data_IF_491010551867
#
_entry.id   IF_491010551867
#
_cell.length_a   1.000
_cell.length_b   1.000
_cell.length_c   1.000
_cell.angle_alpha   90.00
_cell.angle_beta   90.00
_cell.angle_gamma   90.00
#
_symmetry.space_group_name_H-M   'P 1'
#
loop_
_entity.id
_entity.type
_entity.pdbx_description
1 polymer ?
#
# COMPACT_ATOMS: atom_id res chain seq x y z
N UNK A 1 -35.71 25.49 -68.60
CA UNK A 1 -35.30 24.44 -68.37
C UNK A 1 -33.61 24.58 -68.14
N UNK A 2 -33.18 24.51 -68.89
CA UNK A 2 -31.88 24.98 -68.92
C UNK A 2 -30.80 25.75 -67.53
N UNK A 3 -31.07 26.51 -67.86
CA UNK A 3 -30.78 27.96 -66.82
C UNK A 3 -30.86 27.13 -64.77
N UNK A 4 -32.09 26.43 -64.91
CA UNK A 4 -32.12 26.11 -63.38
C UNK A 4 -31.35 24.62 -63.29
N UNK A 5 -30.67 24.25 -64.21
CA UNK A 5 -30.00 22.65 -64.05
C UNK A 5 -28.81 23.14 -63.83
N UNK A 6 -28.20 24.36 -64.54
CA UNK A 6 -27.03 25.00 -64.47
C UNK A 6 -26.97 25.72 -62.85
N UNK A 7 -28.01 25.90 -62.13
CA UNK A 7 -27.77 26.97 -61.05
C UNK A 7 -27.84 25.66 -59.78
N UNK A 8 -28.38 24.44 -60.04
CA UNK A 8 -28.54 23.10 -59.15
C UNK A 8 -27.40 22.69 -59.04
N UNK A 9 -26.36 22.24 -60.45
CA UNK A 9 -25.30 22.12 -60.50
C UNK A 9 -23.82 22.92 -59.95
N UNK A 10 -24.18 24.27 -59.80
CA UNK A 10 -23.18 25.29 -59.29
C UNK A 10 -23.38 24.73 -57.41
N UNK A 11 -24.73 24.71 -57.15
CA UNK A 11 -25.10 24.88 -55.87
C UNK A 11 -24.60 23.15 -55.27
N UNK A 12 -24.52 22.18 -56.03
CA UNK A 12 -23.77 21.01 -55.53
C UNK A 12 -22.46 20.83 -55.44
N UNK A 13 -21.99 21.87 -56.45
CA UNK A 13 -20.20 21.95 -56.53
C UNK A 13 -20.22 22.47 -55.08
N UNK A 14 -20.76 23.67 -55.34
CA UNK A 14 -20.56 24.35 -53.65
C UNK A 14 -20.53 23.48 -52.68
N UNK A 15 -21.68 22.62 -52.16
CA UNK A 15 -21.96 21.74 -51.39
C UNK A 15 -20.91 21.06 -51.22
N UNK A 16 -20.33 20.26 -52.48
CA UNK A 16 -19.54 19.38 -52.21
C UNK A 16 -17.84 20.38 -51.25
N UNK A 17 -17.48 21.40 -52.54
CA UNK A 17 -16.29 21.62 -50.83
C UNK A 17 -16.48 22.11 -49.88
N UNK A 18 -18.04 22.20 -49.61
CA UNK A 18 -18.18 22.60 -48.08
C UNK A 18 -18.01 21.51 -47.52
N UNK A 19 -18.68 20.63 -48.17
CA UNK A 19 -18.39 18.78 -47.23
C UNK A 19 -16.91 18.43 -47.10
N UNK A 20 -16.30 18.96 -48.33
CA UNK A 20 -14.44 18.43 -48.16
C UNK A 20 -13.73 19.11 -47.06
N UNK A 21 -14.53 20.41 -46.90
CA UNK A 21 -13.59 21.42 -46.13
C UNK A 21 -14.23 21.23 -44.92
N UNK A 22 -15.44 20.76 -44.29
CA UNK A 22 -15.72 20.27 -43.29
C UNK A 22 -15.66 18.85 -42.74
N UNK A 23 -15.11 18.28 -43.42
CA UNK A 23 -14.37 16.72 -43.37
C UNK A 23 -12.83 16.85 -42.92
N UNK A 24 -12.10 18.07 -43.63
CA UNK A 24 -10.68 17.96 -43.28
C UNK A 24 -10.60 18.54 -41.99
N UNK A 25 -11.68 19.76 -41.80
CA UNK A 25 -11.81 20.47 -40.22
C UNK A 25 -12.00 19.11 -38.88
N UNK A 26 -12.91 18.21 -39.65
CA UNK A 26 -13.39 17.15 -38.42
C UNK A 26 -12.09 16.48 -38.73
N UNK A 27 -11.41 15.66 -39.11
CA UNK A 27 -10.25 15.31 -39.40
C UNK A 27 -8.96 15.95 -38.50
N UNK A 28 -8.73 17.47 -38.87
CA UNK A 28 -8.11 17.98 -38.11
C UNK A 28 -8.11 18.02 -36.18
N UNK A 29 -9.57 17.88 -35.89
CA UNK A 29 -10.31 18.27 -34.60
C UNK A 29 -9.77 17.13 -34.00
N UNK A 30 -10.33 16.12 -34.32
CA UNK A 30 -10.12 14.69 -34.14
C UNK A 30 -8.82 14.45 -33.84
N UNK A 31 -7.35 14.98 -34.52
CA UNK A 31 -6.55 14.30 -34.07
C UNK A 31 -5.95 15.47 -33.23
N UNK A 32 -6.32 16.98 -32.93
CA UNK A 32 -5.86 17.45 -31.91
C UNK A 32 -6.62 17.09 -30.64
N UNK A 33 -7.88 16.44 -30.57
CA UNK A 33 -8.31 15.89 -29.72
C UNK A 33 -7.51 14.90 -29.04
N UNK A 34 -7.13 13.33 -29.51
CA UNK A 34 -6.26 12.61 -29.44
C UNK A 34 -4.75 13.18 -28.45
N UNK A 35 -3.98 14.08 -29.16
CA UNK A 35 -2.99 14.92 -28.68
C UNK A 35 -3.25 15.14 -27.80
N UNK A 36 -4.44 15.84 -27.34
CA UNK A 36 -4.23 16.59 -26.14
C UNK A 36 -4.89 15.23 -24.68
N UNK A 37 -5.48 14.78 -25.14
CA UNK A 37 -6.06 13.94 -24.09
C UNK A 37 -4.54 13.00 -23.55
N UNK A 38 -4.06 12.52 -24.64
CA UNK A 38 -2.88 11.84 -24.50
C UNK A 38 -1.37 12.49 -23.66
N UNK A 39 -1.31 14.20 -23.87
CA UNK A 39 -0.83 14.63 -23.00
C UNK A 39 -1.59 14.72 -21.65
N UNK A 40 -2.52 15.20 -21.54
CA UNK A 40 -2.81 15.10 -20.21
C UNK A 40 -3.21 13.57 -19.62
N UNK A 41 -3.06 12.60 -20.36
CA UNK A 41 -2.72 11.12 -19.37
C UNK A 41 -1.69 11.31 -19.47
N UNK A 42 -0.62 11.51 -19.33
CA UNK A 42 1.10 11.38 -19.68
C UNK A 42 1.51 12.54 -18.06
N UNK A 43 0.57 13.76 -18.07
CA UNK A 43 0.87 14.20 -17.31
C UNK A 43 0.47 14.35 -16.11
N UNK A 44 -0.76 13.69 -15.77
CA UNK A 44 -1.42 12.84 -14.72
C UNK A 44 -0.58 11.57 -13.95
N UNK A 45 -0.16 10.69 -15.24
CA UNK A 45 0.58 9.75 -14.93
C UNK A 45 1.86 9.98 -14.17
N UNK A 46 2.74 11.44 -14.68
CA UNK A 46 3.68 12.01 -13.89
C UNK A 46 2.99 12.33 -12.35
N UNK A 47 2.09 12.92 -12.44
CA UNK A 47 1.33 13.06 -10.55
C UNK A 47 1.55 11.48 -9.68
N UNK A 48 0.64 10.99 -10.27
CA UNK A 48 0.47 9.40 -9.48
C UNK A 48 2.18 9.12 -9.53
N UNK A 49 3.10 9.25 -9.95
CA UNK A 49 4.42 8.09 -9.94
C UNK A 49 4.91 9.08 -8.32
N UNK A 50 5.06 10.50 -8.82
CA UNK A 50 5.39 11.19 -7.70
C UNK A 50 4.50 10.86 -6.94
N UNK A 51 3.25 10.95 -5.94
CA UNK A 51 2.88 10.77 -5.17
C UNK A 51 3.13 9.45 -4.65
N UNK A 52 3.29 7.87 -5.52
CA UNK A 52 3.71 7.10 -4.70
C UNK A 52 5.36 6.99 -4.83
N UNK A 53 6.05 7.84 -4.76
CA UNK A 53 7.18 8.00 -4.63
C UNK A 53 7.26 8.75 -3.59
N UNK A 54 6.20 9.59 -2.96
CA UNK A 54 6.27 10.42 -1.57
C UNK A 54 5.86 9.54 -0.99
N UNK A 55 4.57 8.85 -1.11
CA UNK A 55 4.31 8.10 0.07
C UNK A 55 5.03 6.83 0.38
N UNK A 56 5.72 6.13 -0.96
CA UNK A 56 6.82 5.12 -0.13
C UNK A 56 7.96 5.72 0.39
N UNK A 57 8.59 6.76 0.52
CA UNK A 57 9.42 7.07 1.14
C UNK A 57 8.71 7.90 2.33
N UNK A 58 8.39 8.30 2.46
CA UNK A 58 7.71 8.95 4.00
C UNK A 58 7.35 7.85 4.74
N UNK A 59 6.48 6.64 4.19
CA UNK A 59 5.73 5.57 5.23
C UNK A 59 7.67 4.73 5.37
N UNK A 60 8.29 4.19 4.55
CA UNK A 60 9.00 3.74 4.94
C UNK A 60 10.33 4.07 5.98
N UNK A 61 10.38 5.66 6.05
CA UNK A 61 11.22 6.44 7.15
C UNK A 61 10.28 5.95 8.39
N UNK A 62 9.04 6.67 8.19
CA UNK A 62 8.01 5.99 10.03
C UNK A 62 8.15 4.65 10.27
N UNK A 63 7.96 3.56 9.14
CA UNK A 63 8.52 2.36 9.68
C UNK A 63 10.14 1.76 10.30
N UNK A 64 10.88 2.72 9.54
CA UNK A 64 12.27 2.35 9.69
C UNK A 64 12.49 3.18 11.41
N UNK A 65 12.27 4.17 11.79
CA UNK A 65 12.07 5.21 12.83
C UNK A 65 11.14 4.31 13.90
N UNK A 66 10.20 3.50 13.76
CA UNK A 66 9.04 2.79 14.67
C UNK A 66 9.79 1.34 14.96
N UNK A 67 10.86 0.48 14.08
CA UNK A 67 11.47 -0.37 14.15
C UNK A 67 13.12 -0.27 15.13
N UNK A 68 13.59 1.23 15.13
CA UNK A 68 14.41 1.80 15.83
C UNK A 68 13.73 2.11 16.96
N UNK A 69 13.28 2.64 17.25
CA UNK A 69 12.49 2.87 18.11
C UNK A 69 11.97 1.97 19.52
N UNK A 70 11.06 0.70 19.01
CA UNK A 70 11.10 -0.45 19.20
C UNK A 70 12.69 -1.21 19.96
N UNK A 71 13.49 -1.33 19.15
CA UNK A 71 14.91 -1.92 19.27
C UNK A 71 15.96 -1.34 20.09
N UNK A 72 15.54 -0.08 20.20
CA UNK A 72 16.10 0.60 21.20
C UNK A 72 15.65 0.11 22.80
N UNK A 73 13.81 0.47 22.78
CA UNK A 73 13.19 0.59 24.05
C UNK A 73 13.72 -1.07 24.73
N UNK A 74 13.80 -2.47 23.42
CA UNK A 74 14.33 -3.64 23.99
C UNK A 74 15.56 -3.72 24.41
N UNK A 75 16.61 -2.83 24.18
CA UNK A 75 18.28 -2.99 24.63
C UNK A 75 17.65 -2.00 25.94
N UNK A 76 16.81 -1.49 26.34
CA UNK A 76 16.51 -0.34 27.74
C UNK A 76 16.05 -1.56 28.56
N UNK A 77 16.48 -2.88 28.68
CA UNK A 77 16.91 -3.39 30.13
C UNK A 77 18.10 -3.57 30.88
N UNK A 78 18.57 -2.67 31.23
CA UNK A 78 20.05 -2.56 31.53
C UNK A 78 19.83 -3.61 32.66
N UNK A 79 20.68 -4.47 32.50
CA UNK A 79 21.76 -5.20 33.29
C UNK A 79 21.58 -4.37 34.88
N UNK A 80 20.61 -4.55 35.63
CA UNK A 80 20.78 -4.24 37.17
C UNK A 80 19.99 -4.99 37.80
N UNK A 81 20.21 -6.30 38.30
CA UNK A 81 20.05 -7.21 39.36
C UNK A 81 21.45 -7.06 39.39
N UNK A 82 22.03 -7.52 40.89
CA UNK A 82 23.55 -7.63 41.03
C UNK A 82 23.98 -8.65 40.56
N UNK A 83 25.39 -8.31 40.63
CA UNK A 83 26.32 -9.83 40.05
C UNK A 83 26.19 -10.58 41.66
N UNK A 84 25.96 -11.62 42.13
CA UNK A 84 26.00 -12.25 43.35
C UNK A 84 27.60 -12.75 43.11
N UNK A 85 28.46 -12.13 43.51
CA UNK A 85 29.94 -11.94 44.06
C UNK A 85 29.12 -13.02 45.61
N UNK A 86 30.13 -13.82 45.23
CA UNK A 86 30.46 -15.32 46.54
C UNK A 86 29.14 -16.31 46.58
N UNK A 87 29.15 -16.97 46.04
CA UNK A 87 30.03 -18.12 47.40
C UNK A 87 30.64 -19.70 46.16
N UNK A 88 31.73 -19.38 46.45
CA UNK A 88 33.03 -20.80 46.04
C UNK A 88 32.45 -21.71 46.88
N UNK A 89 32.13 -22.62 45.58
CA UNK A 89 31.51 -24.56 46.37
C UNK A 89 31.14 -25.06 45.11
N UNK A 90 31.53 -25.50 44.30
CA UNK A 90 31.03 -27.01 43.45
C UNK A 90 31.21 -26.62 41.92
N UNK A 91 32.02 -26.92 40.95
CA UNK A 91 31.65 -26.83 39.51
C UNK A 91 30.90 -27.94 39.03
N UNK A 92 30.31 -27.31 38.20
CA UNK A 92 29.70 -28.80 37.42
C UNK A 92 28.32 -29.63 37.57
N UNK A 93 26.98 -29.16 36.87
CA UNK A 93 26.55 -30.40 35.96
C UNK A 93 25.96 -29.62 34.21
N UNK A 94 26.29 -29.66 33.45
CA UNK A 94 25.79 -29.45 32.04
C UNK A 94 24.96 -30.80 32.23
N UNK A 95 24.01 -30.75 32.70
CA UNK A 95 23.28 -32.40 32.03
C UNK A 95 21.44 -31.94 31.88
N UNK A 96 21.30 -32.07 30.44
CA UNK A 96 20.13 -31.40 30.26
C UNK A 96 18.84 -31.93 31.00
N UNK A 97 17.78 -31.51 31.72
CA UNK A 97 16.76 -31.73 31.93
C UNK A 97 15.77 -30.52 31.75
N UNK A 98 15.05 -30.32 30.40
CA UNK A 98 13.96 -29.53 30.42
C UNK A 98 13.08 -30.38 31.26
N UNK A 99 12.62 -29.23 32.44
CA UNK A 99 11.41 -28.98 33.04
C UNK A 99 10.46 -28.68 32.26
N UNK A 100 9.94 -29.99 32.29
CA UNK A 100 8.30 -29.57 31.49
C UNK A 100 7.63 -28.73 32.38
N UNK A 101 7.27 -27.76 31.93
CA UNK A 101 6.44 -26.77 33.04
C UNK A 101 4.89 -27.60 32.60
N UNK A 102 4.41 -28.79 33.32
CA UNK A 102 3.14 -28.96 33.28
C UNK A 102 2.35 -28.36 33.02
N UNK A 103 1.69 -28.80 31.91
CA UNK A 103 0.79 -27.45 30.78
C UNK A 103 -0.64 -27.89 32.01
N UNK A 104 -1.03 -26.74 32.32
CA UNK A 104 -2.44 -26.99 33.21
C UNK A 104 -3.48 -27.59 32.11
N UNK A 105 -4.63 -28.83 32.82
CA UNK A 105 -5.27 -28.75 32.01
C UNK A 105 -5.78 -28.59 31.42
N UNK A 106 -6.44 -27.98 30.29
CA UNK A 106 -6.75 -27.22 29.03
C UNK A 106 -6.53 -25.72 28.40
N UNK A 107 -4.87 -26.04 28.68
CA UNK A 107 -4.57 -24.58 28.10
C UNK A 107 -4.28 -25.43 27.00
N UNK A 108 -4.71 -24.13 25.96
CA UNK A 108 -4.22 -24.23 24.30
C UNK A 108 -2.98 -23.58 23.82
N UNK A 109 -2.25 -24.24 23.32
CA UNK A 109 -1.00 -22.66 22.28
C UNK A 109 -1.28 -22.80 21.24
N UNK A 110 -1.39 -21.31 21.76
CA UNK A 110 -1.22 -20.67 20.08
C UNK A 110 0.28 -19.58 19.84
N UNK A 111 0.75 -19.94 19.33
CA UNK A 111 2.13 -19.45 18.11
C UNK A 111 2.91 -19.25 19.71
N UNK A 112 2.86 -20.09 20.90
CA UNK A 112 3.50 -19.63 21.77
C UNK A 112 3.64 -19.10 22.85
N UNK A 113 2.19 -18.72 23.26
CA UNK A 113 1.90 -17.82 24.20
C UNK A 113 0.86 -18.46 24.48
N UNK A 114 1.76 -19.29 26.53
CA UNK A 114 0.43 -19.68 27.44
C UNK A 114 -0.53 -19.02 27.83
N UNK A 115 -1.84 -19.39 26.95
CA UNK A 115 -2.91 -18.34 27.81
C UNK A 115 -3.80 -19.42 28.46
N UNK A 116 -4.04 -19.35 29.72
CA UNK A 116 -4.67 -19.61 30.87
C UNK A 116 -6.17 -19.19 30.40
N UNK A 117 -7.15 -20.50 30.29
CA UNK A 117 -8.38 -20.70 30.18
C UNK A 117 -9.49 -19.32 31.42
N UNK A 118 -8.34 -19.35 32.75
CA UNK A 118 -9.35 -18.63 33.57
C UNK A 118 -9.70 -17.11 33.58
N UNK A 119 -10.85 -17.07 32.49
CA UNK A 119 -11.29 -15.35 32.71
C UNK A 119 -13.15 -15.41 31.83
N UNK A 120 -13.55 -16.68 31.83
CA UNK A 120 -15.08 -17.17 31.33
C UNK A 120 -15.86 -17.91 32.37
N UNK A 121 -15.73 -17.61 33.66
CA UNK A 121 -16.63 -17.91 34.26
C UNK A 121 -16.82 -16.91 35.74
N UNK A 122 -17.84 -16.59 36.55
CA UNK A 122 -18.46 -15.45 36.83
C UNK A 122 -18.72 -14.12 36.14
N UNK A 123 -20.04 -13.84 35.55
CA UNK A 123 -20.67 -12.89 36.37
C UNK A 123 -22.17 -13.74 35.63
N UNK A 124 -22.79 -13.90 36.86
CA UNK A 124 -24.33 -14.40 37.21
C UNK A 124 -24.87 -13.67 38.50
N UNK A 125 -25.83 -12.52 38.21
CA UNK A 125 -26.86 -11.83 39.50
C UNK A 125 -26.59 -10.44 40.14
N UNK A 126 -27.09 -9.76 39.19
CA UNK A 126 -28.54 -9.31 40.27
C UNK A 126 -29.92 -9.31 39.30
#
# INVERSE_FOLDING_TARGET
>A
MIARAEDEERQNRQLHVGLTTAQARATTLESHEVITVEALKKNKDGHVQKLIGAYLVTHNQHRAMRIQELASSNLVQPMRDEEPQILEGLPVSIKGERKVRELPEGAIVLEGILVSPQAMDKQEHT
#
